data_IF_055178299981
#
_entry.id   IF_055178299981
#
_cell.length_a   1.000
_cell.length_b   1.000
_cell.length_c   1.000
_cell.angle_alpha   90.00
_cell.angle_beta   90.00
_cell.angle_gamma   90.00
#
_symmetry.space_group_name_H-M   'P 1'
#
loop_
_entity.id
_entity.type
_entity.pdbx_description
1 polymer ?
#
# COMPACT_ATOMS: atom_id res chain seq x y z
N UNK A 1 33.15 -27.72 14.38
CA UNK A 1 33.08 -26.55 15.54
C UNK A 1 31.70 -25.83 15.23
N UNK A 2 30.79 -26.41 15.94
CA UNK A 2 29.65 -25.50 16.46
C UNK A 2 29.62 -25.52 17.56
N UNK A 3 29.19 -24.75 18.75
CA UNK A 3 29.73 -24.32 19.90
C UNK A 3 28.03 -24.14 20.48
N UNK A 4 27.18 -24.85 20.67
CA UNK A 4 26.05 -24.66 21.38
C UNK A 4 25.98 -24.91 23.10
N UNK A 5 26.21 -23.61 23.37
CA UNK A 5 26.19 -23.01 25.22
C UNK A 5 25.30 -22.16 25.56
N UNK A 6 23.83 -22.96 26.24
CA UNK A 6 23.28 -21.92 26.73
C UNK A 6 23.53 -21.15 28.12
N UNK A 7 22.84 -20.25 28.73
CA UNK A 7 23.34 -19.51 30.03
C UNK A 7 22.81 -20.38 31.05
N UNK A 8 23.42 -19.89 32.20
CA UNK A 8 23.01 -20.70 33.39
C UNK A 8 22.33 -20.32 34.28
N UNK A 9 21.54 -20.39 34.54
CA UNK A 9 20.56 -19.74 35.53
C UNK A 9 20.74 -19.62 36.95
N UNK A 10 19.96 -18.58 37.34
CA UNK A 10 20.54 -17.52 38.83
C UNK A 10 19.83 -16.40 39.28
N UNK A 11 19.30 -16.68 40.43
CA UNK A 11 18.71 -16.17 40.96
C UNK A 11 17.06 -15.46 40.43
N UNK A 12 16.10 -16.07 41.24
CA UNK A 12 14.81 -15.51 42.03
C UNK A 12 15.06 -14.71 42.96
N UNK A 13 14.78 -13.71 43.11
CA UNK A 13 14.52 -12.67 44.20
C UNK A 13 12.90 -12.72 44.36
N UNK A 14 12.36 -13.09 45.21
CA UNK A 14 10.84 -13.22 46.21
C UNK A 14 11.21 -11.75 47.02
N UNK A 15 10.84 -10.43 47.05
CA UNK A 15 10.64 -9.44 47.99
C UNK A 15 9.02 -9.43 48.63
N UNK A 16 9.13 -10.23 49.39
CA UNK A 16 7.89 -10.49 50.60
C UNK A 16 7.93 -8.78 51.48
N UNK A 17 7.03 -8.32 51.53
CA UNK A 17 7.01 -6.92 52.35
C UNK A 17 5.92 -6.76 52.46
N UNK A 18 4.66 -7.55 53.49
CA UNK A 18 4.42 -7.13 54.94
C UNK A 18 3.17 -6.41 55.10
N UNK A 19 2.16 -7.23 55.12
CA UNK A 19 1.17 -6.46 55.56
C UNK A 19 0.82 -6.09 57.14
N UNK A 20 1.22 -4.92 56.74
CA UNK A 20 0.53 -4.09 58.12
C UNK A 20 -0.86 -3.21 58.02
N UNK A 21 -2.01 -3.29 58.72
CA UNK A 21 -2.97 -2.57 58.64
C UNK A 21 -3.34 -1.32 59.71
N UNK A 22 -4.09 -0.35 58.93
CA UNK A 22 -4.90 0.34 59.88
C UNK A 22 -4.23 1.84 59.84
N UNK A 23 -4.28 2.92 59.59
CA UNK A 23 -5.53 3.73 60.67
C UNK A 23 -6.19 4.08 59.29
N UNK A 24 -7.49 5.46 60.40
CA UNK A 24 -8.88 5.80 59.57
C UNK A 24 -8.67 7.22 59.21
N UNK A 25 -10.02 7.92 58.04
CA UNK A 25 -9.93 9.04 58.18
C UNK A 25 -9.64 9.83 56.72
N UNK A 26 -10.65 9.86 56.11
CA UNK A 26 -11.48 11.15 55.51
C UNK A 26 -11.30 10.52 54.04
N UNK A 27 -13.42 10.42 53.77
CA UNK A 27 -14.03 10.89 52.82
C UNK A 27 -14.17 12.71 52.38
N UNK A 28 -13.76 13.13 51.76
CA UNK A 28 -15.09 13.88 51.32
C UNK A 28 -15.88 13.14 49.84
N UNK A 29 -17.10 13.71 50.20
CA UNK A 29 -17.83 13.51 49.06
C UNK A 29 -17.72 14.46 47.58
N UNK A 30 -18.14 13.49 46.27
CA UNK A 30 -18.73 14.39 45.17
C UNK A 30 -17.76 15.73 44.44
N UNK A 31 -17.53 15.28 43.20
CA UNK A 31 -18.14 15.64 42.01
C UNK A 31 -17.61 15.38 40.52
N UNK A 32 -18.16 15.77 39.41
CA UNK A 32 -17.97 15.06 38.21
C UNK A 32 -17.95 13.53 38.03
N UNK A 33 -18.75 13.16 37.97
CA UNK A 33 -19.00 12.07 36.78
C UNK A 33 -18.63 11.99 35.51
N UNK A 34 -17.40 11.58 35.13
CA UNK A 34 -17.35 10.97 33.92
C UNK A 34 -17.79 10.11 33.59
N UNK A 35 -19.08 10.19 33.53
CA UNK A 35 -20.12 8.64 32.59
C UNK A 35 -18.96 8.00 31.74
N UNK A 36 -18.94 6.35 32.79
CA UNK A 36 -17.50 5.46 31.65
C UNK A 36 -18.32 5.94 30.30
N UNK A 37 -17.62 5.88 29.40
CA UNK A 37 -18.11 5.72 27.87
C UNK A 37 -18.40 4.21 27.61
N UNK A 38 -19.94 4.11 27.37
CA UNK A 38 -19.97 2.81 27.87
C UNK A 38 -19.38 1.93 27.12
N UNK A 39 -19.42 0.44 26.95
CA UNK A 39 -18.70 -0.51 25.96
C UNK A 39 -19.27 -0.11 24.61
N UNK A 40 -20.80 -0.05 24.29
CA UNK A 40 -21.18 0.27 23.12
C UNK A 40 -20.57 1.84 22.52
N UNK A 41 -20.21 2.77 23.19
CA UNK A 41 -19.35 3.87 23.11
C UNK A 41 -17.90 3.28 21.87
N UNK A 42 -17.33 2.77 23.05
CA UNK A 42 -16.43 2.08 22.20
C UNK A 42 -16.25 1.17 21.42
N UNK A 43 -17.14 0.74 21.01
CA UNK A 43 -17.43 -0.37 19.93
C UNK A 43 -17.74 0.21 18.82
N UNK A 44 -18.70 1.27 18.62
CA UNK A 44 -18.79 2.17 17.83
C UNK A 44 -17.87 3.17 17.42
N UNK A 45 -16.55 3.51 18.29
CA UNK A 45 -15.45 4.21 18.47
C UNK A 45 -14.58 3.27 17.59
N UNK A 46 -14.51 1.48 18.01
CA UNK A 46 -13.79 0.81 17.24
C UNK A 46 -14.32 0.27 15.69
N UNK A 47 -15.61 0.23 15.46
CA UNK A 47 -15.94 -0.04 14.47
C UNK A 47 -15.31 1.10 13.34
N UNK A 48 -15.80 2.41 13.68
CA UNK A 48 -15.68 3.64 13.09
C UNK A 48 -14.01 3.65 12.61
N UNK A 49 -13.19 3.07 13.30
CA UNK A 49 -12.02 3.61 13.04
C UNK A 49 -11.36 2.15 12.18
N UNK A 50 -12.30 1.01 12.28
CA UNK A 50 -11.67 -0.18 11.25
C UNK A 50 -12.54 0.15 10.07
N UNK A 51 -13.81 0.62 10.03
CA UNK A 51 -14.37 1.73 8.48
C UNK A 51 -13.21 2.27 8.11
N UNK A 52 -12.74 3.59 8.88
CA UNK A 52 -11.92 4.36 8.39
C UNK A 52 -10.77 4.03 7.66
N UNK A 53 -10.19 2.79 8.40
CA UNK A 53 -8.48 2.26 8.15
C UNK A 53 -8.58 1.48 6.76
N UNK A 54 -9.81 0.22 6.79
CA UNK A 54 -10.47 -0.35 5.51
C UNK A 54 -10.22 0.73 3.86
N UNK A 55 -11.45 1.95 4.50
CA UNK A 55 -11.43 2.81 3.64
C UNK A 55 -9.97 3.42 3.11
N UNK A 56 -9.03 3.71 4.16
CA UNK A 56 -7.60 4.34 3.66
C UNK A 56 -6.65 3.24 3.04
N UNK A 57 -6.80 2.24 3.35
CA UNK A 57 -5.90 1.05 2.92
C UNK A 57 -6.71 0.84 1.50
N UNK A 58 -7.89 0.60 1.02
CA UNK A 58 -8.51 0.28 -0.21
C UNK A 58 -8.17 1.55 -1.25
N UNK A 59 -8.19 2.75 -0.49
CA UNK A 59 -7.70 4.45 -1.37
C UNK A 59 -5.52 3.86 -1.34
N UNK A 60 -5.28 3.58 -0.50
CA UNK A 60 -3.82 3.70 -1.18
C UNK A 60 -3.20 2.73 -1.83
N UNK A 61 -3.92 1.68 -1.88
CA UNK A 61 -3.73 0.21 -2.68
C UNK A 61 -4.34 0.82 -4.27
N UNK A 62 -5.56 1.12 -4.51
CA UNK A 62 -6.07 2.00 -5.82
C UNK A 62 -5.02 2.59 -6.37
N UNK A 63 -4.44 3.75 -5.59
CA UNK A 63 -3.62 4.87 -5.85
C UNK A 63 -2.04 4.33 -6.27
N UNK A 64 -1.41 2.91 -5.43
CA UNK A 64 -0.55 2.02 -5.75
C UNK A 64 -0.68 1.74 -6.86
N UNK A 65 -1.83 0.78 -7.17
CA UNK A 65 -2.18 0.06 -9.06
C UNK A 65 -2.25 1.08 -9.54
N UNK A 66 -2.65 2.76 -9.65
CA UNK A 66 -2.96 3.26 -10.52
C UNK A 66 -1.64 3.45 -10.95
N UNK A 67 -0.69 4.07 -10.09
CA UNK A 67 0.74 4.31 -10.21
C UNK A 67 1.23 3.05 -11.00
N UNK A 68 1.21 1.60 -10.54
CA UNK A 68 1.77 0.85 -11.55
C UNK A 68 1.59 0.86 -12.75
N UNK A 69 0.27 0.78 -13.07
CA UNK A 69 -0.42 0.67 -14.44
C UNK A 69 0.08 1.92 -15.15
N UNK A 70 -0.21 2.85 -14.76
CA UNK A 70 0.37 4.17 -15.39
C UNK A 70 2.41 3.78 -16.14
N UNK A 71 2.90 3.41 -14.93
CA UNK A 71 4.33 3.08 -15.26
C UNK A 71 4.41 2.43 -16.63
N UNK A 72 3.91 0.80 -16.03
CA UNK A 72 3.55 -0.51 -17.26
C UNK A 72 3.36 0.32 -18.72
N UNK A 73 2.54 1.33 -18.61
CA UNK A 73 1.93 1.88 -20.48
C UNK A 73 2.46 2.65 -20.28
N UNK A 74 3.65 3.60 -19.83
CA UNK A 74 5.07 4.46 -20.26
C UNK A 74 5.90 3.31 -20.77
N UNK A 75 6.05 2.17 -19.97
CA UNK A 75 7.49 1.92 -20.27
C UNK A 75 7.00 0.55 -21.90
N UNK A 76 5.75 0.27 -22.15
CA UNK A 76 5.09 -0.30 -23.35
C UNK A 76 5.29 1.07 -24.21
N UNK A 77 4.40 1.96 -24.16
CA UNK A 77 4.29 3.15 -25.08
C UNK A 77 5.94 3.52 -25.99
N UNK A 78 6.98 3.08 -24.77
CA UNK A 78 8.47 3.87 -24.82
C UNK A 78 8.92 2.62 -25.75
N UNK A 79 8.63 1.08 -25.47
CA UNK A 79 9.27 -0.02 -25.86
C UNK A 79 8.34 0.26 -27.47
N UNK A 80 6.92 0.15 -28.08
CA UNK A 80 6.27 0.97 -29.22
C UNK A 80 7.54 1.66 -29.73
N UNK A 81 7.68 2.61 -29.29
CA UNK A 81 8.00 4.21 -30.34
C UNK A 81 9.45 3.75 -30.72
N UNK A 82 10.41 3.07 -29.91
CA UNK A 82 11.93 2.11 -30.37
C UNK A 82 11.55 1.40 -31.40
N UNK A 83 10.55 0.58 -31.48
CA UNK A 83 10.21 -0.35 -32.53
C UNK A 83 9.96 0.17 -33.60
N UNK A 84 8.70 1.15 -33.77
CA UNK A 84 8.62 2.20 -35.01
C UNK A 84 9.93 2.81 -35.32
N UNK A 85 10.87 3.44 -34.23
CA UNK A 85 11.85 4.12 -34.68
C UNK A 85 12.73 3.00 -35.21
N UNK A 86 13.11 2.10 -34.94
CA UNK A 86 14.11 0.85 -35.35
C UNK A 86 14.52 0.95 -36.70
N UNK A 87 13.71 1.66 -37.38
CA UNK A 87 13.81 1.13 -39.40
C UNK A 87 13.48 -0.04 -39.68
N UNK A 88 13.14 -1.57 -38.63
CA UNK A 88 12.62 -2.58 -39.19
C UNK A 88 11.32 -2.64 -39.97
N UNK A 89 11.13 -3.35 -40.58
CA UNK A 89 9.71 -3.27 -41.37
C UNK A 89 8.58 -4.15 -40.45
N UNK A 90 7.91 -3.21 -40.17
CA UNK A 90 6.65 -4.14 -39.32
C UNK A 90 5.32 -4.35 -40.18
N UNK A 91 5.08 -5.91 -39.84
CA UNK A 91 3.91 -6.42 -40.03
C UNK A 91 2.75 -6.57 -39.55
N UNK A 92 1.64 -6.36 -39.82
CA UNK A 92 0.19 -6.58 -38.64
C UNK A 92 -0.19 -7.63 -39.63
N UNK A 93 -1.13 -8.01 -39.17
CA UNK A 93 -2.03 -9.08 -39.52
C UNK A 93 -3.15 -8.10 -40.06
N UNK A 94 -3.95 -8.30 -41.18
CA UNK A 94 -5.35 -7.84 -41.60
C UNK A 94 -6.41 -8.99 -41.02
N UNK A 95 -7.83 -8.39 -41.05
CA UNK A 95 -8.64 -9.20 -40.83
C UNK A 95 -9.27 -10.55 -41.57
N UNK A 96 -8.15 -10.99 -42.49
CA UNK A 96 -8.18 -12.13 -42.84
C UNK A 96 -7.43 -13.17 -42.20
N UNK A 97 -5.72 -12.57 -41.39
CA UNK A 97 -5.23 -13.55 -41.13
C UNK A 97 -3.52 -13.10 -41.45
N UNK A 98 -3.79 -12.59 -42.61
CA UNK A 98 -2.60 -11.91 -44.15
C UNK A 98 -1.70 -11.47 -43.21
N UNK A 99 -0.04 -11.32 -43.41
CA UNK A 99 0.34 -10.84 -43.20
C UNK A 99 0.94 -9.35 -44.14
N UNK A 100 0.70 -7.95 -43.51
CA UNK A 100 0.65 -6.57 -44.42
C UNK A 100 1.77 -6.30 -43.81
N UNK A 101 2.52 -5.34 -44.42
CA UNK A 101 3.56 -4.18 -43.94
C UNK A 101 2.72 -2.93 -43.72
N UNK A 102 3.30 -2.47 -42.46
CA UNK A 102 2.85 -1.21 -41.82
C UNK A 102 3.59 -0.56 -43.26
N UNK A 103 2.65 0.65 -43.80
CA UNK A 103 3.39 1.69 -45.12
C UNK A 103 4.04 2.51 -44.13
N UNK A 104 4.91 3.15 -44.71
CA UNK A 104 5.99 4.62 -44.24
C UNK A 104 5.04 5.47 -43.40
N UNK A 105 3.88 5.80 -43.92
CA UNK A 105 3.07 7.04 -43.98
C UNK A 105 2.60 6.90 -42.28
N UNK A 106 2.42 5.45 -42.54
CA UNK A 106 1.69 4.79 -41.20
C UNK A 106 2.07 4.48 -40.26
N UNK A 107 3.05 4.32 -40.33
CA UNK A 107 4.99 4.42 -39.30
C UNK A 107 4.85 5.33 -38.50
N UNK A 108 4.99 6.79 -39.71
CA UNK A 108 5.13 7.99 -39.17
C UNK A 108 3.91 8.94 -38.35
N UNK A 109 2.72 8.66 -38.49
CA UNK A 109 1.79 8.55 -37.95
C UNK A 109 1.29 7.64 -36.41
N UNK A 110 1.79 6.78 -36.58
CA UNK A 110 1.90 6.14 -35.48
C UNK A 110 3.11 6.28 -33.87
N UNK A 111 4.18 6.90 -34.42
CA UNK A 111 5.35 7.61 -34.15
C UNK A 111 4.81 8.93 -33.25
N UNK A 112 4.27 9.48 -34.04
CA UNK A 112 3.79 10.94 -33.15
C UNK A 112 2.99 11.06 -32.31
N UNK A 113 1.60 9.66 -32.67
CA UNK A 113 0.97 9.24 -31.50
C UNK A 113 1.85 8.72 -30.68
N UNK A 114 2.38 7.94 -30.49
CA UNK A 114 3.33 7.20 -29.13
C UNK A 114 3.86 8.37 -28.85
N UNK A 115 4.67 9.30 -29.71
CA UNK A 115 5.36 10.75 -28.92
C UNK A 115 4.32 11.11 -28.08
N UNK A 116 3.54 11.61 -28.51
CA UNK A 116 2.25 12.66 -27.87
C UNK A 116 1.94 11.78 -26.64
N UNK A 117 1.56 10.17 -26.68
CA UNK A 117 1.13 9.76 -25.70
C UNK A 117 2.37 9.84 -24.48
N UNK A 118 3.59 9.65 -24.75
CA UNK A 118 4.48 9.52 -23.74
C UNK A 118 4.88 10.99 -23.16
N UNK A 119 4.52 12.09 -23.77
CA UNK A 119 5.10 13.35 -23.37
C UNK A 119 3.93 13.73 -22.59
N UNK A 120 2.51 13.09 -22.37
CA UNK A 120 1.34 13.53 -21.99
C UNK A 120 1.28 12.63 -20.66
N UNK A 121 1.42 11.37 -21.00
CA UNK A 121 0.85 10.11 -19.64
C UNK A 121 2.41 9.65 -19.63
N UNK A 122 3.47 10.09 -19.91
CA UNK A 122 4.66 9.61 -18.91
C UNK A 122 5.58 10.46 -17.83
N UNK A 123 5.15 11.51 -17.64
CA UNK A 123 5.31 12.48 -16.95
C UNK A 123 5.47 12.12 -15.58
#
# INVERSE_FOLDING_TARGET
>A
MISDRPPPGGASKARTVSSEAASETKAPTESAASAPKTGADRELEFKKRQQAQKEADDKAQKEAADKAARKEDCERARRQLAALESGERLATRDDKGERVFIEDSARAAETDRARKFIAENCK
#
